data_IF_580622292902
#
_entry.id   IF_580622292902
#
_cell.length_a   1.000
_cell.length_b   1.000
_cell.length_c   1.000
_cell.angle_alpha   90.00
_cell.angle_beta   90.00
_cell.angle_gamma   90.00
#
_symmetry.space_group_name_H-M   'P 1'
#
loop_
_entity.id
_entity.type
_entity.pdbx_description
1 polymer ?
#
# COMPACT_ATOMS: atom_id res chain seq x y z
N UNK A 1 -52.36 20.99 -52.31
CA UNK A 1 -52.41 19.84 -50.90
C UNK A 1 -51.34 18.85 -52.19
N UNK A 2 -50.14 18.42 -51.85
CA UNK A 2 -49.67 17.41 -52.29
C UNK A 2 -48.17 17.28 -52.00
N UNK A 3 -47.49 16.34 -51.45
CA UNK A 3 -46.77 15.98 -50.73
C UNK A 3 -44.76 15.93 -51.37
N UNK A 4 -44.01 16.97 -50.32
CA UNK A 4 -42.62 16.92 -50.84
C UNK A 4 -42.22 15.35 -49.93
N UNK A 5 -41.04 14.93 -50.56
CA UNK A 5 -40.89 13.62 -50.48
C UNK A 5 -39.24 13.99 -49.93
N UNK A 6 -38.71 14.32 -48.48
CA UNK A 6 -37.23 14.72 -48.20
C UNK A 6 -36.54 13.03 -48.42
N UNK A 7 -35.45 13.08 -49.19
CA UNK A 7 -34.71 11.50 -49.26
C UNK A 7 -33.85 11.65 -47.46
N UNK A 8 -34.22 10.65 -47.51
CA UNK A 8 -33.05 9.65 -45.89
C UNK A 8 -32.04 10.25 -45.94
N UNK A 9 -31.89 10.04 -44.55
CA UNK A 9 -30.49 10.32 -43.84
C UNK A 9 -29.28 9.31 -43.79
N UNK A 10 -28.47 9.41 -44.22
CA UNK A 10 -27.49 8.36 -43.59
C UNK A 10 -26.67 8.22 -42.43
N UNK A 11 -27.32 7.92 -41.41
CA UNK A 11 -26.88 7.75 -39.99
C UNK A 11 -25.64 7.14 -40.32
N UNK A 12 -24.19 7.68 -40.29
CA UNK A 12 -23.30 6.96 -40.02
C UNK A 12 -22.91 6.13 -38.74
N UNK A 13 -23.16 4.62 -38.49
CA UNK A 13 -23.16 3.90 -37.64
C UNK A 13 -21.65 4.05 -36.98
N UNK A 14 -21.20 5.05 -36.18
CA UNK A 14 -20.00 4.95 -35.47
C UNK A 14 -20.27 3.94 -34.43
N UNK A 15 -19.36 2.36 -34.91
CA UNK A 15 -19.16 1.35 -34.00
C UNK A 15 -19.25 2.04 -32.21
N UNK A 16 -19.93 1.48 -31.20
CA UNK A 16 -19.46 1.80 -30.02
C UNK A 16 -18.04 0.67 -29.72
N UNK A 17 -16.98 0.85 -29.95
CA UNK A 17 -16.13 0.19 -28.87
C UNK A 17 -16.37 -0.12 -27.93
N UNK A 18 -16.90 -1.49 -27.88
CA UNK A 18 -16.65 -2.11 -26.14
C UNK A 18 -15.57 -1.55 -25.53
N UNK A 19 -15.94 -0.50 -24.72
CA UNK A 19 -14.80 -0.83 -23.49
C UNK A 19 -15.47 -1.39 -22.44
N UNK A 20 -14.77 -2.57 -22.56
CA UNK A 20 -14.85 -3.84 -21.39
C UNK A 20 -14.10 -2.48 -20.23
N UNK A 21 -15.17 -2.49 -19.30
CA UNK A 21 -15.34 -2.35 -17.92
C UNK A 21 -13.58 -2.54 -17.37
N UNK A 22 -12.76 -1.54 -17.33
CA UNK A 22 -11.90 -2.34 -16.19
C UNK A 22 -11.84 -2.59 -14.89
N UNK A 23 -11.81 -4.08 -14.94
CA UNK A 23 -11.78 -4.63 -14.00
C UNK A 23 -11.50 -4.00 -12.31
N UNK A 24 -11.89 -3.59 -11.33
CA UNK A 24 -11.22 -2.52 -10.12
C UNK A 24 -10.15 -3.90 -9.53
N UNK A 25 -8.88 -3.28 -9.80
CA UNK A 25 -7.70 -3.91 -9.56
C UNK A 25 -7.35 -3.73 -8.51
N UNK A 26 -7.98 -2.89 -7.53
CA UNK A 26 -7.59 -2.10 -6.37
C UNK A 26 -8.40 -2.91 -5.19
N UNK A 27 -8.42 -4.03 -4.60
CA UNK A 27 -8.94 -4.59 -3.10
C UNK A 27 -7.72 -4.80 -2.94
N UNK A 28 -6.98 -3.93 -1.74
CA UNK A 28 -5.77 -4.51 -1.25
C UNK A 28 -6.03 -5.90 -0.63
N UNK A 29 -5.49 -6.79 -1.02
CA UNK A 29 -5.70 -8.07 -0.25
C UNK A 29 -4.91 -8.25 1.49
N UNK A 30 -4.02 -7.35 1.92
CA UNK A 30 -3.62 -6.92 3.03
C UNK A 30 -3.90 -5.84 3.44
N UNK A 31 -4.62 -5.11 4.65
CA UNK A 31 -4.57 -4.45 5.40
C UNK A 31 -4.01 -4.43 6.69
N UNK A 32 -2.82 -3.00 6.57
CA UNK A 32 -2.29 -2.99 7.95
C UNK A 32 -2.76 -2.20 8.91
N UNK A 33 -3.51 -3.07 9.92
CA UNK A 33 -4.38 -2.45 11.15
C UNK A 33 -3.60 -1.82 12.18
N UNK A 34 -2.05 -2.17 12.49
CA UNK A 34 -1.08 -1.53 13.18
C UNK A 34 0.27 -1.76 12.77
N UNK A 35 1.36 -0.39 13.26
CA UNK A 35 3.14 -0.93 12.46
C UNK A 35 3.30 -0.33 14.01
N UNK A 36 4.22 -0.72 14.12
CA UNK A 36 4.95 -0.51 15.52
C UNK A 36 6.72 -1.24 14.93
N UNK A 37 7.51 0.01 15.44
CA UNK A 37 9.28 -0.62 15.40
C UNK A 37 9.81 0.37 16.23
N UNK A 38 10.88 -0.02 16.13
CA UNK A 38 12.28 0.26 16.82
C UNK A 38 13.65 0.20 16.12
N UNK A 39 14.03 1.90 16.19
CA UNK A 39 15.07 1.05 15.24
C UNK A 39 16.62 2.08 15.77
N UNK A 40 17.71 2.05 15.73
CA UNK A 40 18.53 2.38 16.39
C UNK A 40 18.62 4.23 15.32
N UNK A 41 19.06 5.30 15.75
CA UNK A 41 18.86 6.30 15.75
C UNK A 41 20.04 7.23 16.00
N UNK A 42 20.67 7.94 15.29
CA UNK A 42 22.10 8.75 16.01
C UNK A 42 21.74 10.10 15.95
N UNK A 43 22.03 10.81 16.94
CA UNK A 43 21.90 11.73 17.47
C UNK A 43 21.08 12.43 18.85
N UNK A 44 21.26 13.76 19.67
CA UNK A 44 21.49 13.99 20.95
C UNK A 44 20.03 13.61 21.34
N UNK A 45 18.13 12.46 20.71
CA UNK A 45 18.51 12.37 21.55
C UNK A 45 17.84 10.48 21.17
N UNK A 46 18.80 10.42 20.37
CA UNK A 46 18.62 9.09 20.05
C UNK A 46 19.64 8.36 20.51
N UNK A 47 20.00 6.72 20.43
CA UNK A 47 20.43 6.06 21.00
C UNK A 47 21.52 5.02 19.38
N UNK A 48 22.90 5.10 19.80
CA UNK A 48 23.61 4.65 18.43
C UNK A 48 23.21 3.13 18.42
N UNK A 49 22.68 2.33 19.18
CA UNK A 49 22.19 1.09 19.29
C UNK A 49 21.39 0.62 20.65
N UNK A 50 20.14 -0.62 20.27
CA UNK A 50 19.28 -0.66 20.73
C UNK A 50 19.05 -1.67 20.01
N UNK A 51 17.99 -2.31 20.86
CA UNK A 51 16.85 -3.43 20.77
C UNK A 51 16.30 -3.53 19.14
N UNK A 52 16.21 -3.91 18.71
CA UNK A 52 15.33 -3.30 17.77
C UNK A 52 14.30 -4.15 17.35
N UNK A 53 13.03 -3.99 16.91
CA UNK A 53 11.67 -4.83 16.29
C UNK A 53 10.61 -4.24 15.07
N UNK A 54 10.09 -4.79 14.24
CA UNK A 54 9.48 -4.43 13.91
C UNK A 54 7.88 -5.52 13.85
N UNK A 55 6.83 -4.71 13.96
CA UNK A 55 5.73 -5.54 14.24
C UNK A 55 4.77 -4.89 14.22
N UNK A 56 4.05 -5.25 13.08
CA UNK A 56 2.85 -5.45 12.26
C UNK A 56 1.87 -6.25 12.29
N UNK A 57 0.93 -5.53 12.57
CA UNK A 57 -0.90 -6.29 12.77
C UNK A 57 -1.38 -6.26 11.30
N UNK A 58 -2.14 -7.38 10.89
CA UNK A 58 -2.42 -7.19 9.41
C UNK A 58 -4.17 -8.04 9.56
N UNK A 59 -4.76 -7.38 8.63
CA UNK A 59 -6.70 -8.37 8.20
C UNK A 59 -5.82 -8.67 7.03
N UNK A 60 -6.72 -10.24 6.49
CA UNK A 60 -6.48 -10.39 5.52
C UNK A 60 -7.98 -11.38 4.81
N UNK A 61 -8.48 -11.51 3.84
CA UNK A 61 -9.36 -12.21 3.37
C UNK A 61 -9.03 -13.98 3.88
N UNK A 62 -9.70 -14.45 4.47
CA UNK A 62 -10.25 -15.86 5.18
C UNK A 62 -10.25 -16.72 3.54
N UNK A 63 -9.05 -17.47 3.26
CA UNK A 63 -9.32 -18.13 2.14
C UNK A 63 -10.63 -19.49 2.29
N UNK A 64 -10.70 -19.99 3.35
CA UNK A 64 -11.61 -20.99 3.49
C UNK A 64 -12.97 -20.27 3.82
N UNK A 65 -13.43 -18.85 3.79
CA UNK A 65 -14.61 -18.34 3.70
C UNK A 65 -15.49 -18.10 2.24
N UNK A 66 -16.39 -18.83 2.69
CA UNK A 66 -17.54 -18.99 1.33
C UNK A 66 -18.39 -17.40 1.63
N UNK A 67 -18.32 -16.39 2.64
CA UNK A 67 -18.84 -15.38 3.45
C UNK A 67 -18.18 -13.55 2.82
N UNK A 68 -16.74 -14.00 2.42
CA UNK A 68 -15.98 -13.11 2.64
C UNK A 68 -15.56 -12.16 3.87
N UNK A 69 -14.99 -13.66 4.90
CA UNK A 69 -15.15 -13.13 6.35
C UNK A 69 -13.20 -12.88 6.37
N UNK A 70 -12.86 -12.13 7.02
CA UNK A 70 -11.38 -11.60 7.31
C UNK A 70 -10.51 -12.15 8.87
N UNK A 71 -9.11 -12.48 8.02
CA UNK A 71 -8.60 -13.07 9.68
C UNK A 71 -8.39 -11.97 10.16
N UNK A 72 -6.87 -11.68 11.47
CA UNK A 72 -6.57 -11.09 12.02
C UNK A 72 -5.06 -12.02 12.19
N UNK A 73 -4.06 -11.22 11.59
CA UNK A 73 -2.44 -11.75 12.05
C UNK A 73 -1.70 -10.57 12.30
N UNK A 74 -0.42 -10.83 13.59
CA UNK A 74 0.89 -9.97 13.32
C UNK A 74 2.21 -10.84 13.56
N UNK A 75 2.53 -9.81 12.65
CA UNK A 75 3.85 -10.61 12.12
C UNK A 75 5.04 -9.75 12.79
N UNK A 76 5.70 -9.89 14.11
CA UNK A 76 6.90 -9.49 14.99
C UNK A 76 8.18 -10.15 13.93
N UNK A 77 9.28 -9.40 13.88
CA UNK A 77 10.88 -9.31 13.99
C UNK A 77 11.40 -8.90 14.59
N UNK A 78 12.06 -9.41 15.83
CA UNK A 78 13.02 -8.86 16.60
C UNK A 78 14.74 -8.99 16.54
N UNK A 79 15.56 -8.36 16.76
CA UNK A 79 16.83 -8.21 16.48
C UNK A 79 17.97 -7.65 17.95
N UNK A 80 18.96 -8.34 18.52
CA UNK A 80 19.78 -7.45 18.99
C UNK A 80 20.19 -6.07 18.98
N UNK A 81 20.73 -5.39 19.64
CA UNK A 81 21.34 -3.91 19.81
C UNK A 81 22.60 -4.25 19.02
N UNK A 82 23.32 -3.60 17.95
CA UNK A 82 24.16 -3.99 17.17
C UNK A 82 24.27 -5.02 15.98
N UNK A 83 23.20 -5.28 15.98
CA UNK A 83 22.82 -6.24 14.52
C UNK A 83 23.18 -5.07 13.41
N UNK A 84 23.49 -5.42 12.43
CA UNK A 84 23.75 -4.55 11.21
C UNK A 84 24.54 -5.30 9.48
N UNK A 85 23.54 -4.97 8.88
CA UNK A 85 22.21 -4.88 8.21
C UNK A 85 20.99 -5.45 9.50
N UNK A 86 20.03 -5.01 9.80
CA UNK A 86 18.85 -5.86 10.10
C UNK A 86 18.33 -6.83 9.41
N UNK A 87 17.76 -7.90 9.95
CA UNK A 87 17.21 -8.99 9.42
C UNK A 87 16.23 -8.66 8.15
N UNK A 88 16.47 -9.39 6.73
CA UNK A 88 15.69 -9.50 5.95
C UNK A 88 14.74 -10.22 4.92
N UNK A 89 15.09 -11.42 5.98
CA UNK A 89 14.92 -12.68 5.68
C UNK A 89 13.15 -12.73 6.22
N UNK A 90 12.48 -13.85 5.01
CA UNK A 90 11.34 -14.24 5.38
C UNK A 90 10.87 -14.72 7.05
N UNK A 91 10.26 -14.16 7.44
CA UNK A 91 9.50 -14.15 9.13
C UNK A 91 8.41 -15.08 8.99
N UNK A 92 7.62 -15.85 9.73
CA UNK A 92 6.48 -16.29 9.80
C UNK A 92 5.82 -15.33 10.71
N UNK A 93 4.68 -15.09 10.31
CA UNK A 93 3.70 -14.64 11.18
C UNK A 93 2.90 -15.52 12.36
N UNK A 94 2.23 -14.44 13.44
CA UNK A 94 1.85 -15.28 14.32
C UNK A 94 0.85 -16.71 13.64
N UNK A 95 0.01 -16.33 12.74
CA UNK A 95 -0.64 -17.08 11.45
C UNK A 95 0.55 -17.44 10.56
N UNK A 96 1.00 -18.58 10.74
CA UNK A 96 1.82 -19.35 10.15
C UNK A 96 2.02 -19.18 8.34
N UNK A 97 0.21 -19.07 7.69
CA UNK A 97 -0.40 -18.96 6.42
C UNK A 97 0.47 -17.88 5.97
N UNK A 98 1.20 -16.84 6.79
CA UNK A 98 1.91 -15.50 6.50
C UNK A 98 3.06 -15.53 6.87
N UNK A 99 3.89 -14.46 5.76
CA UNK A 99 5.03 -14.58 6.26
C UNK A 99 5.63 -13.16 5.99
N UNK A 100 6.14 -12.25 6.47
CA UNK A 100 7.01 -11.08 6.31
C UNK A 100 8.18 -11.25 6.21
N UNK A 101 8.49 -9.72 5.30
CA UNK A 101 10.01 -9.52 5.40
C UNK A 101 10.37 -8.22 5.52
N UNK A 102 11.59 -7.05 5.89
CA UNK A 102 11.77 -6.29 5.73
C UNK A 102 12.41 -5.63 4.19
N UNK A 103 12.19 -5.14 3.61
CA UNK A 103 13.01 -4.39 2.27
C UNK A 103 14.61 -4.48 2.61
N UNK A 104 15.21 -5.29 1.89
CA UNK A 104 17.08 -5.02 2.15
C UNK A 104 17.05 -4.10 1.30
N UNK A 105 16.54 -2.97 0.53
CA UNK A 105 17.58 -1.81 0.47
C UNK A 105 17.02 -0.59 1.24
N UNK A 106 15.96 -1.07 2.13
CA UNK A 106 15.30 -0.11 3.16
C UNK A 106 14.13 0.32 2.95
N UNK A 107 13.35 0.89 3.33
CA UNK A 107 12.18 2.09 2.93
C UNK A 107 12.80 3.08 2.38
N UNK A 108 12.58 2.97 1.14
CA UNK A 108 12.73 4.54 0.22
C UNK A 108 10.87 5.10 0.51
N UNK A 109 11.03 6.35 0.81
CA UNK A 109 10.23 7.37 0.77
C UNK A 109 9.68 7.74 -0.50
N UNK A 110 8.64 7.46 -1.55
CA UNK A 110 8.57 8.16 -2.64
C UNK A 110 7.59 9.42 -1.83
N UNK A 111 8.43 10.58 -1.87
CA UNK A 111 7.72 11.10 -1.38
C UNK A 111 7.19 11.92 -2.75
N UNK A 112 5.93 12.37 -3.10
CA UNK A 112 5.48 13.47 -4.39
C UNK A 112 6.41 14.43 -3.76
N UNK A 113 7.93 14.95 -4.51
CA UNK A 113 8.24 16.19 -4.95
C UNK A 113 7.12 17.47 -4.54
N UNK A 114 6.54 17.55 -4.09
CA UNK A 114 6.20 19.13 -3.62
C UNK A 114 6.77 19.80 -4.91
N UNK A 115 5.99 20.40 -6.18
CA UNK A 115 6.98 21.06 -6.59
C UNK A 115 7.57 22.34 -6.32
N UNK A 116 8.56 22.60 -6.38
CA UNK A 116 9.57 23.41 -5.76
C UNK A 116 8.80 25.06 -6.19
N UNK A 117 7.97 25.74 -5.17
CA UNK A 117 6.93 26.68 -5.34
C UNK A 117 6.34 26.99 -4.17
N UNK A 118 5.88 26.50 -3.51
CA UNK A 118 5.04 27.26 -2.36
C UNK A 118 6.28 26.75 -1.11
N UNK A 119 6.50 28.19 -0.70
CA UNK A 119 7.03 28.55 0.95
C UNK A 119 5.86 28.90 1.56
N UNK A 120 6.67 27.76 2.92
CA UNK A 120 6.25 27.81 4.46
C UNK A 120 6.05 29.28 4.80
N UNK A 121 4.95 29.77 4.55
CA UNK A 121 4.97 30.72 5.47
C UNK A 121 4.23 29.91 6.97
N UNK A 122 5.33 30.52 7.57
CA UNK A 122 5.11 31.14 8.99
C UNK A 122 3.98 30.25 10.05
N UNK A 123 4.74 29.90 11.24
CA UNK A 123 4.65 29.98 12.53
C UNK A 123 5.68 30.62 13.24
N UNK A 124 6.00 31.57 13.80
CA UNK A 124 6.83 32.38 15.10
C UNK A 124 6.29 32.30 15.85
N UNK A 125 7.07 31.86 17.06
CA UNK A 125 6.90 32.17 18.55
C UNK A 125 6.61 33.28 18.69
#
# INVERSE_FOLDING_TARGET
MYKQILLTSTLSLLSPALALPLEPRDTPEFTITSLSATFPYPGVYGVDSVNSFVNVAVTYPDPSSTSGATLNTTCRVDWPAGTNPGPTEWTPCADSALQFRLPTDGWSSLQPRCPQGQTRRHIRE
#
